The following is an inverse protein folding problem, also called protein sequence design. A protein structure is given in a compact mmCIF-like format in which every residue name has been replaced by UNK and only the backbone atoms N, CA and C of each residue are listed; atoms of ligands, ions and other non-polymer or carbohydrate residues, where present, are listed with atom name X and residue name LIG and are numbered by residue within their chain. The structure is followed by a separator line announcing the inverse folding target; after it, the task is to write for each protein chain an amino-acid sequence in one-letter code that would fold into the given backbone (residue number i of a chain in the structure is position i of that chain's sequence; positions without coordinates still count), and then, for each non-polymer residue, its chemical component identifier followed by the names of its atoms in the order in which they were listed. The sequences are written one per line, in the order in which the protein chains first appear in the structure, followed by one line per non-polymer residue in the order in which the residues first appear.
data_IF_501608248665
#
_entry.id   IF_501608248665
#
_cell.length_a   1.000
_cell.length_b   1.000
_cell.length_c   1.000
_cell.angle_alpha   90.00
_cell.angle_beta   90.00
_cell.angle_gamma   90.00
#
_symmetry.space_group_name_H-M   'P 1'
#
loop_
_entity.id
_entity.type
_entity.pdbx_description
1 polymer ?
#
# COMPACT_ATOMS: atom_id res chain seq x y z
N UNK A 1 7.48 -26.91 -9.96
CA UNK A 1 7.51 -26.95 -12.16
C UNK A 1 7.26 -25.63 -12.59
N UNK A 2 6.70 -24.72 -11.76
CA UNK A 2 6.61 -23.15 -12.34
C UNK A 2 5.21 -22.68 -12.50
N UNK A 3 4.05 -23.93 -12.12
CA UNK A 3 2.60 -23.90 -12.33
C UNK A 3 1.73 -23.49 -10.90
N UNK A 4 2.82 -23.01 -9.80
CA UNK A 4 2.19 -22.75 -8.59
C UNK A 4 3.00 -21.19 -8.69
N UNK A 5 2.44 -20.22 -8.55
CA UNK A 5 2.70 -18.44 -8.06
C UNK A 5 1.83 -18.43 -7.19
N UNK A 6 2.48 -17.65 -6.06
CA UNK A 6 2.20 -16.59 -4.66
C UNK A 6 1.74 -15.20 -5.58
N UNK A 7 1.40 -14.81 -5.86
CA UNK A 7 0.75 -13.16 -5.79
C UNK A 7 0.14 -12.29 -4.24
N UNK A 8 1.02 -11.77 -4.20
CA UNK A 8 0.58 -10.51 -2.48
C UNK A 8 1.06 -9.04 -2.87
N UNK A 9 0.34 -9.02 -2.48
CA UNK A 9 0.96 -7.19 -2.28
C UNK A 9 2.11 -7.06 -1.23
N UNK A 10 2.09 -5.81 -0.74
CA UNK A 10 3.41 -4.92 0.42
C UNK A 10 3.52 -5.51 1.48
N UNK A 11 2.41 -6.38 1.90
CA UNK A 11 2.47 -6.48 2.93
C UNK A 11 3.12 -8.31 3.06
N UNK A 12 3.36 -8.11 2.16
CA UNK A 12 5.04 -9.52 2.14
C UNK A 12 5.80 -8.88 2.60
N UNK A 13 6.69 -7.75 2.14
CA UNK A 13 7.78 -7.10 2.96
C UNK A 13 7.69 -6.82 4.07
N UNK A 14 6.23 -6.77 4.83
CA UNK A 14 5.89 -5.78 6.12
C UNK A 14 5.68 -7.28 7.11
N UNK A 15 4.85 -8.43 6.74
CA UNK A 15 5.04 -9.42 7.79
C UNK A 15 5.91 -10.19 8.15
N UNK A 16 7.20 -9.63 7.86
CA UNK A 16 8.48 -10.06 9.36
C UNK A 16 8.87 -9.14 10.64
N UNK A 17 7.77 -7.87 9.86
CA UNK A 17 7.82 -6.79 11.05
C UNK A 17 6.58 -6.67 12.07
N UNK A 18 5.65 -7.38 12.05
CA UNK A 18 4.66 -7.35 12.72
C UNK A 18 4.19 -8.80 13.08
N UNK A 19 4.67 -10.22 12.25
CA UNK A 19 4.47 -11.47 13.23
C UNK A 19 5.26 -11.83 13.84
N UNK A 20 5.48 -12.37 15.47
CA UNK A 20 6.83 -13.23 16.10
C UNK A 20 7.20 -14.40 14.80
N UNK A 21 5.88 -14.44 14.44
CA UNK A 21 6.57 -16.12 14.16
C UNK A 21 5.73 -16.55 12.82
N UNK A 22 6.29 -16.08 11.45
CA UNK A 22 5.01 -16.51 9.93
C UNK A 22 5.17 -18.23 10.29
N UNK A 23 4.38 -18.75 9.67
CA UNK A 23 4.02 -20.28 8.91
C UNK A 23 4.67 -20.57 7.77
N UNK A 24 6.07 -19.78 7.36
CA UNK A 24 6.78 -19.56 6.25
C UNK A 24 8.07 -19.20 6.41
N UNK A 25 9.08 -20.02 5.81
CA UNK A 25 10.17 -19.33 5.91
C UNK A 25 10.51 -18.29 4.22
N UNK A 26 10.41 -17.37 4.23
CA UNK A 26 10.66 -16.38 3.51
C UNK A 26 12.06 -16.93 1.87
N UNK A 27 12.75 -17.71 2.39
CA UNK A 27 13.74 -18.19 1.78
C UNK A 27 12.82 -19.68 1.47
N UNK A 28 12.23 -19.55 1.32
CA UNK A 28 11.70 -20.58 0.62
C UNK A 28 10.50 -20.39 -0.43
N UNK A 29 10.68 -19.06 -0.93
CA UNK A 29 10.38 -18.91 -2.41
C UNK A 29 11.31 -17.70 -2.75
N UNK A 30 11.02 -17.49 -3.95
CA UNK A 30 12.14 -16.98 -4.93
C UNK A 30 11.19 -15.49 -5.26
N UNK A 31 11.79 -14.32 -5.65
CA UNK A 31 11.36 -12.96 -6.11
C UNK A 31 11.38 -13.18 -7.31
N UNK A 32 10.10 -13.42 -8.30
CA UNK A 32 9.92 -13.34 -9.66
C UNK A 32 9.75 -12.39 -10.54
N UNK A 33 9.00 -11.35 -9.95
CA UNK A 33 8.48 -10.26 -10.76
C UNK A 33 7.92 -8.59 -10.00
N UNK A 34 7.42 -7.76 -10.19
CA UNK A 34 6.97 -7.19 -9.07
C UNK A 34 5.70 -6.60 -10.34
N UNK A 35 4.47 -6.74 -9.88
CA UNK A 35 3.61 -6.09 -11.19
C UNK A 35 3.01 -5.24 -11.28
N UNK A 36 3.77 -4.22 -10.53
CA UNK A 36 3.30 -2.79 -10.43
C UNK A 36 3.17 -2.32 -9.00
N UNK A 37 3.16 -1.33 -8.59
CA UNK A 37 3.21 0.15 -7.37
C UNK A 37 2.33 1.28 -7.50
N UNK A 38 1.95 1.43 -6.74
CA UNK A 38 0.48 2.67 -6.84
C UNK A 38 0.95 3.21 -5.23
N UNK A 39 0.85 4.92 -5.17
CA UNK A 39 0.82 5.03 -3.90
C UNK A 39 -0.63 4.79 -2.99
N UNK A 40 -0.83 4.92 -1.64
CA UNK A 40 -1.99 4.91 -1.09
C UNK A 40 -2.43 6.53 -1.11
N UNK A 41 -3.95 7.13 -0.92
CA UNK A 41 -4.53 8.14 -0.96
C UNK A 41 -5.24 7.88 0.14
N UNK A 42 -4.93 8.86 1.09
CA UNK A 42 -5.44 8.72 2.37
C UNK A 42 -6.77 9.95 2.26
N UNK A 43 -7.96 8.87 2.27
CA UNK A 43 -9.35 9.61 1.76
C UNK A 43 -10.80 9.28 2.65
N UNK A 44 -11.01 10.92 3.15
CA UNK A 44 -12.15 10.97 4.06
C UNK A 44 -13.87 11.18 3.03
N UNK A 45 -14.55 10.57 3.46
CA UNK A 45 -15.92 11.45 3.01
C UNK A 45 -16.00 12.15 2.75
N UNK A 46 -16.93 12.94 1.41
CA UNK A 46 -17.01 14.59 0.99
C UNK A 46 -17.69 15.19 2.14
N UNK A 47 -18.92 14.39 2.40
CA UNK A 47 -19.59 15.03 4.11
C UNK A 47 -18.35 14.96 5.01
N UNK A 48 -16.98 14.61 5.02
CA UNK A 48 -16.31 14.92 6.11
C UNK A 48 -16.23 16.34 6.98
N UNK A 49 -15.94 16.30 8.31
CA UNK A 49 -15.47 17.67 8.87
C UNK A 49 -14.04 17.85 8.35
N UNK A 50 -13.88 16.73 8.02
CA UNK A 50 -11.99 16.85 7.69
C UNK A 50 -11.59 17.45 6.39
N UNK A 51 -11.20 18.45 6.51
CA UNK A 51 -11.14 19.50 4.85
C UNK A 51 -9.53 18.84 4.51
N UNK A 52 -8.70 19.00 5.57
CA UNK A 52 -7.38 19.02 5.44
C UNK A 52 -6.98 17.86 6.46
N UNK A 53 -5.83 17.43 6.28
CA UNK A 53 -4.68 16.63 6.72
C UNK A 53 -4.59 17.22 8.40
N UNK A 54 -4.82 18.40 8.78
CA UNK A 54 -4.29 19.23 9.92
C UNK A 54 -5.62 19.13 11.10
N UNK A 55 -6.74 18.91 9.98
CA UNK A 55 -7.76 19.13 10.12
C UNK A 55 -8.01 17.51 11.16
N UNK A 56 -7.91 16.47 10.40
CA UNK A 56 -8.04 15.22 10.51
C UNK A 56 -6.61 14.83 12.21
N UNK A 57 -5.32 15.30 12.15
CA UNK A 57 -4.38 15.33 13.41
C UNK A 57 -5.23 15.79 14.46
N UNK A 58 -5.61 17.37 14.23
CA UNK A 58 -6.23 17.81 15.27
C UNK A 58 -7.24 17.09 16.08
N UNK A 59 -8.07 16.73 15.56
CA UNK A 59 -9.43 15.83 15.91
C UNK A 59 -8.76 14.68 16.66
N UNK A 60 -7.69 14.31 16.01
CA UNK A 60 -7.63 12.74 16.57
C UNK A 60 -6.31 13.22 17.79
N UNK A 61 -5.91 13.93 17.87
CA UNK A 61 -5.50 14.87 19.19
C UNK A 61 -6.07 15.27 20.39
N UNK A 62 -7.25 15.31 19.86
CA UNK A 62 -8.49 15.83 20.97
C UNK A 62 -9.05 14.51 21.71
N UNK A 63 -9.43 13.73 21.04
CA UNK A 63 -9.54 12.27 20.91
C UNK A 63 -9.09 11.12 20.75
N UNK A 64 -7.92 10.83 21.36
CA UNK A 64 -6.98 9.90 21.16
C UNK A 64 -7.33 8.39 21.65
N UNK A 65 -7.89 7.97 20.48
CA UNK A 65 -8.40 6.38 19.96
C UNK A 65 -9.79 6.38 20.13
N UNK A 66 -10.21 7.10 20.04
CA UNK A 66 -11.66 7.00 19.59
C UNK A 66 -12.05 7.37 18.09
N UNK A 67 -11.39 7.73 17.43
CA UNK A 67 -11.68 8.24 16.23
C UNK A 67 -11.60 6.68 15.01
N UNK A 68 -11.96 5.95 14.23
CA UNK A 68 -11.94 5.22 13.91
C UNK A 68 -11.41 5.62 12.48
N UNK A 69 -10.40 4.29 11.97
CA UNK A 69 -10.10 4.38 10.90
C UNK A 69 -10.33 2.87 10.07
N UNK A 70 -10.60 2.82 8.18
CA UNK A 70 -10.71 1.80 8.08
C UNK A 70 -9.45 0.87 7.30
N UNK A 71 -9.32 -0.38 7.66
CA UNK A 71 -7.99 -1.04 6.75
C UNK A 71 -9.08 -2.34 5.73
N UNK A 72 -8.36 -2.83 5.09
CA UNK A 72 -8.65 -4.01 4.01
C UNK A 72 -8.35 -5.36 5.39
N UNK A 73 -8.56 -5.18 5.87
CA UNK A 73 -8.50 -5.99 7.00
C UNK A 73 -7.05 -6.27 8.23
N UNK A 74 -6.77 -6.85 9.29
CA UNK A 74 -5.20 -7.19 9.82
C UNK A 74 -4.40 -7.03 9.42
N UNK A 75 -2.87 -6.70 9.36
CA UNK A 75 -1.91 -7.28 8.73
C UNK A 75 -2.22 -6.89 6.90
N UNK A 76 -3.13 -6.30 6.30
CA UNK A 76 -3.24 -5.68 4.87
C UNK A 76 -2.17 -4.30 5.02
N UNK A 77 -1.75 -4.01 3.85
CA UNK A 77 -0.99 -3.49 3.29
C UNK A 77 -1.16 -2.02 4.05
N UNK A 78 -2.81 -1.96 3.87
CA UNK A 78 -3.48 -0.68 4.08
C UNK A 78 -3.89 -0.45 5.60
N UNK A 79 -3.76 -1.13 5.98
CA UNK A 79 -3.79 -1.72 8.17
C UNK A 79 -2.38 -0.90 8.27
N UNK A 80 -1.18 -1.37 7.95
CA UNK A 80 -0.25 -0.89 7.87
C UNK A 80 0.50 0.94 7.65
N UNK A 81 -0.20 0.91 6.39
CA UNK A 81 0.11 1.93 5.76
C UNK A 81 -0.45 3.61 6.86
N UNK A 82 -2.34 2.90 7.31
CA UNK A 82 -2.66 3.71 8.38
C UNK A 82 -2.06 4.10 9.92
N UNK A 83 -1.22 2.46 10.15
CA UNK A 83 -0.87 2.88 11.49
C UNK A 83 0.60 3.75 11.13
N UNK A 84 1.34 3.62 10.20
CA UNK A 84 2.72 4.28 10.10
C UNK A 84 2.34 5.44 10.23
N UNK A 85 1.11 6.09 9.34
CA UNK A 85 0.67 7.62 9.35
C UNK A 85 0.57 7.93 10.67
N UNK A 86 -0.59 7.34 11.42
CA UNK A 86 -0.61 7.57 12.99
C UNK A 86 0.42 7.87 13.83
N UNK A 87 1.37 7.42 13.80
CA UNK A 87 2.98 7.11 14.41
C UNK A 87 3.49 8.24 14.31
N UNK A 88 3.57 8.25 12.84
CA UNK A 88 4.82 9.41 12.46
C UNK A 88 3.50 11.00 12.37
N UNK A 89 2.43 10.97 12.17
CA UNK A 89 1.78 12.10 13.28
C UNK A 89 1.30 11.98 14.19
N UNK A 90 2.03 11.15 15.28
CA UNK A 90 1.77 11.16 17.10
C UNK A 90 0.00 11.24 17.04
N UNK A 91 -0.71 10.75 16.07
CA UNK A 91 -2.13 10.60 16.79
C UNK A 91 -2.19 9.08 17.11
N UNK A 92 -3.22 8.56 18.16
CA UNK A 92 -4.44 7.40 18.16
C UNK A 92 -5.42 7.06 18.03
N UNK A 93 -5.78 5.72 17.20
CA UNK A 93 -7.00 5.93 16.09
C UNK A 93 -7.41 4.66 16.70
N UNK A 94 -8.91 4.24 16.38
CA UNK A 94 -9.37 3.01 16.51
C UNK A 94 -9.06 2.27 15.47
N UNK A 95 -8.48 1.43 15.12
CA UNK A 95 -8.85 0.73 13.91
C UNK A 95 -10.05 -0.36 13.47
N UNK A 96 -10.84 -0.19 12.58
CA UNK A 96 -11.96 -0.98 12.43
C UNK A 96 -11.52 -1.88 11.06
N UNK A 97 -11.03 -3.34 10.71
CA UNK A 97 -11.03 -3.66 9.64
C UNK A 97 -12.18 -4.31 9.23
N UNK A 98 -11.85 -4.09 7.38
CA UNK A 98 -13.09 -4.77 7.02
C UNK A 98 -12.37 -6.30 5.75
N UNK A 99 -13.00 -6.43 4.81
CA UNK A 99 -13.05 -8.11 3.65
C UNK A 99 -12.39 -7.13 2.61
N UNK A 100 -11.56 -5.67 2.40
CA UNK A 100 -11.18 -5.71 1.86
C UNK A 100 -11.21 -4.04 1.12
N UNK A 101 -10.57 -3.61 0.33
CA UNK A 101 -10.99 -2.32 -0.37
C UNK A 101 -12.27 -1.77 -0.71
N UNK A 102 -13.12 -2.54 -1.33
CA UNK A 102 -14.17 -2.34 -1.55
C UNK A 102 -15.38 -2.05 -0.13
N UNK A 103 -14.83 -2.78 1.10
CA UNK A 103 -16.12 -2.44 1.78
C UNK A 103 -15.43 -0.96 2.65
N UNK A 104 -14.04 -0.97 2.68
CA UNK A 104 -13.14 0.21 3.64
C UNK A 104 -13.95 1.40 3.36
N UNK A 105 -13.75 1.28 1.40
CA UNK A 105 -13.66 2.79 0.93
C UNK A 105 -15.46 3.12 1.26
N UNK A 106 -16.40 1.90 0.98
CA UNK A 106 -17.92 2.20 1.17
C UNK A 106 -18.11 3.03 3.00
N UNK A 107 -17.43 2.41 3.95
CA UNK A 107 -17.68 2.66 5.33
C UNK A 107 -17.19 4.00 5.13
N UNK A 108 -16.06 4.43 4.41
CA UNK A 108 -15.27 5.54 4.70
C UNK A 108 -15.97 6.30 3.87
N UNK A 109 -16.55 6.42 3.06
CA UNK A 109 -17.95 6.99 2.15
C UNK A 109 -19.11 7.52 3.15
N UNK A 110 -19.55 6.60 3.67
CA UNK A 110 -20.70 6.67 4.98
C UNK A 110 -20.15 7.37 5.99
N UNK A 111 -18.84 7.58 6.25
CA UNK A 111 -18.74 8.29 7.60
C UNK A 111 -18.68 7.54 9.03
N UNK A 112 -18.51 6.29 8.78
CA UNK A 112 -18.81 5.31 9.55
C UNK A 112 -17.38 4.64 10.53
N UNK A 113 -15.87 5.19 9.29
CA UNK A 113 -14.57 5.64 9.54
C UNK A 113 -14.14 6.82 9.34
N UNK A 114 -13.59 7.71 9.63
CA UNK A 114 -12.65 8.85 9.70
C UNK A 114 -12.12 8.91 8.29
N UNK A 115 -10.89 7.97 8.37
CA UNK A 115 -10.25 8.01 6.49
C UNK A 115 -10.19 6.39 6.07
N UNK A 116 -9.46 6.08 5.40
CA UNK A 116 -8.63 4.67 5.27
C UNK A 116 -7.52 5.22 3.97
N UNK A 117 -6.63 4.44 4.26
CA UNK A 117 -5.65 4.29 3.30
C UNK A 117 -5.42 3.63 2.12
N UNK A 118 -6.41 4.30 1.26
CA UNK A 118 -6.79 3.43 0.40
C UNK A 118 -5.87 3.20 -1.39
N UNK A 119 -5.45 2.12 -1.68
CA UNK A 119 -4.80 2.09 -2.95
C UNK A 119 -5.48 3.23 -4.13
N UNK A 120 -4.54 4.17 -4.21
CA UNK A 120 -4.85 5.05 -5.56
C UNK A 120 -5.50 4.91 -6.29
N UNK A 121 -5.15 3.41 -7.14
CA UNK A 121 -6.21 2.67 -8.02
C UNK A 121 -7.56 2.65 -7.57
N UNK A 122 -8.12 2.19 -6.28
CA UNK A 122 -9.36 1.63 -6.40
C UNK A 122 -10.17 2.65 -5.72
N UNK A 123 -9.55 4.08 -5.47
CA UNK A 123 -9.72 4.79 -5.07
C UNK A 123 -10.26 6.14 -5.94
N UNK A 124 -9.36 6.61 -7.45
CA UNK A 124 -9.80 7.68 -7.91
C UNK A 124 -10.94 7.89 -8.44
N UNK A 125 -11.43 6.83 -9.10
CA UNK A 125 -13.24 6.90 -9.24
C UNK A 125 -14.18 7.73 -8.78
N UNK A 126 -13.82 7.10 -6.97
CA UNK A 126 -14.54 8.01 -6.13
C UNK A 126 -14.00 9.47 -5.89
N UNK A 127 -12.65 9.48 -6.10
CA UNK A 127 -12.15 10.71 -6.09
C UNK A 127 -12.72 12.11 -6.71
N UNK A 128 -12.71 11.38 -8.35
CA UNK A 128 -12.94 12.26 -9.23
C UNK A 128 -14.70 12.33 -9.44
N UNK A 129 -15.16 11.20 -8.83
CA UNK A 129 -16.48 11.60 -8.42
C UNK A 129 -16.97 12.12 -7.23
N UNK A 130 -16.53 12.78 -6.52
CA UNK A 130 -16.58 13.41 -5.56
C UNK A 130 -17.66 12.92 -3.85
N UNK A 131 -16.90 11.53 -4.20
CA UNK A 131 -17.77 10.61 -3.07
C UNK A 131 -16.99 10.98 -1.90
N UNK A 132 -15.45 10.66 -2.11
CA UNK A 132 -14.33 10.94 -1.60
C UNK A 132 -13.48 12.59 -1.82
N UNK A 133 -12.88 13.02 -0.42
CA UNK A 133 -11.92 13.61 -0.33
C UNK A 133 -10.52 12.56 -0.34
N UNK A 134 -9.60 13.46 -0.96
CA UNK A 134 -7.92 12.51 -0.44
C UNK A 134 -7.24 13.90 -0.23
N UNK A 135 -7.01 13.45 1.29
CA UNK A 135 -6.24 14.70 1.83
C UNK A 135 -4.87 14.51 1.53
N UNK A 136 -3.80 13.39 0.97
CA UNK A 136 -3.01 13.30 0.66
C UNK A 136 -2.83 12.29 -0.14
N UNK A 137 -1.30 11.61 -0.98
CA UNK A 137 -0.68 10.81 -1.52
C UNK A 137 0.49 10.59 -0.73
N UNK A 138 0.51 9.08 -0.76
CA UNK A 138 1.84 8.55 0.03
C UNK A 138 2.95 8.45 -0.42
N UNK A 139 3.16 8.46 -1.57
CA UNK A 139 4.32 8.71 -2.46
C UNK A 139 5.33 9.70 -2.55
N UNK A 140 6.42 10.20 -2.44
CA UNK A 140 7.07 11.26 -2.48
C UNK A 140 7.25 12.16 -3.03
N UNK A 141 6.64 12.14 -4.26
CA UNK A 141 6.29 12.71 -5.33
C UNK A 141 4.76 12.86 -5.50
N UNK A 142 3.97 13.18 -5.82
CA UNK A 142 2.21 13.28 -6.44
C UNK A 142 2.41 12.54 -7.84
N UNK A 143 0.85 12.08 -7.37
CA UNK A 143 0.94 10.83 -8.55
C UNK A 143 0.26 11.17 -10.01
N UNK A 144 0.57 10.64 -11.03
CA UNK A 144 0.24 11.55 -12.50
C UNK A 144 -1.05 11.13 -12.76
N UNK A 145 -1.88 10.32 -12.15
CA UNK A 145 -3.27 10.48 -12.35
C UNK A 145 -3.73 11.34 -11.35
N UNK A 146 -3.21 12.14 -10.21
CA UNK A 146 -3.78 12.90 -9.41
C UNK A 146 -3.75 14.04 -9.09
N UNK A 147 -2.67 15.00 -9.96
CA UNK A 147 -1.82 15.97 -9.45
C UNK A 147 -2.08 17.02 -8.70
N UNK A 148 -3.46 17.15 -8.73
CA UNK A 148 -3.85 18.25 -7.77
C UNK A 148 -3.95 17.74 -6.11
N UNK A 149 -3.18 16.24 -5.80
CA UNK A 149 -3.77 15.99 -4.46
C UNK A 149 -2.39 15.89 -4.14
N UNK A 150 -1.87 17.17 -2.76
CA UNK A 150 -1.23 17.04 -2.42
C UNK A 150 -0.50 15.55 -1.81
N UNK A 151 1.19 15.38 -1.47
CA UNK A 151 1.95 14.09 -0.87
C UNK A 151 1.63 14.41 0.63
N UNK A 152 1.88 13.66 1.10
CA UNK A 152 1.54 14.10 2.72
C UNK A 152 2.74 14.49 2.97
N UNK A 153 4.02 14.27 2.56
CA UNK A 153 5.70 14.35 2.54
C UNK A 153 5.27 16.09 2.32
N UNK A 154 4.64 16.47 1.34
CA UNK A 154 4.61 18.07 1.15
C UNK A 154 3.75 18.94 2.48
N UNK A 155 2.74 18.15 2.83
CA UNK A 155 2.69 18.64 4.44
C UNK A 155 3.06 18.75 5.66
N UNK A 156 3.96 18.54 6.09
CA UNK A 156 5.41 18.15 7.04
C UNK A 156 5.58 17.21 7.62
N UNK A 157 5.44 16.33 7.11
CA UNK A 157 5.93 15.36 6.97
C UNK A 157 7.26 14.34 6.00
N UNK A 158 7.86 15.19 6.40
CA UNK A 158 9.19 15.02 5.09
C UNK A 158 9.81 13.90 5.01
N UNK A 159 9.96 12.65 4.13
CA UNK A 159 10.72 11.30 4.32
C UNK A 159 9.43 10.24 4.40
N UNK A 160 8.30 10.80 4.36
CA UNK A 160 6.75 10.15 4.62
C UNK A 160 6.56 9.02 2.81
N UNK A 161 7.03 7.84 2.81
CA UNK A 161 6.98 7.48 1.75
C UNK A 161 6.71 5.74 2.22
N UNK A 162 5.31 5.53 1.68
CA UNK A 162 4.90 4.31 1.72
C UNK A 162 4.07 3.74 0.51
N UNK A 163 4.38 2.77 -0.74
CA UNK A 163 3.25 2.56 -1.39
C UNK A 163 2.77 1.22 -1.77
N UNK A 164 1.80 0.92 -1.98
CA UNK A 164 1.10 -0.40 -2.46
C UNK A 164 2.18 -0.70 -3.76
N UNK A 165 2.58 -2.24 -3.77
CA UNK A 165 2.92 -2.90 -4.90
C UNK A 165 2.73 -4.45 -4.69
N UNK A 166 2.15 -5.31 -5.81
CA UNK A 166 2.01 -6.30 -6.06
C UNK A 166 3.34 -7.32 -6.70
N UNK A 167 3.95 -8.34 -6.43
CA UNK A 167 4.74 -8.95 -6.87
C UNK A 167 4.39 -10.34 -6.59
N UNK A 168 4.96 -10.96 -7.86
CA UNK A 168 5.28 -12.62 -7.85
C UNK A 168 6.17 -13.88 -7.14
N UNK A 169 5.71 -14.61 -6.74
CA UNK A 169 7.03 -14.98 -6.21
C UNK A 169 6.74 -16.81 -6.66
N UNK A 170 7.80 -17.90 -6.48
CA UNK A 170 7.65 -18.92 -6.88
C UNK A 170 8.40 -19.87 -5.70
N UNK A 171 7.91 -21.10 -5.43
CA UNK A 171 8.86 -22.35 -4.97
C UNK A 171 10.20 -21.79 -4.88
N UNK A 172 11.24 -21.76 -3.69
CA UNK A 172 12.60 -22.29 -4.30
C UNK A 172 13.08 -23.20 -4.77
N UNK A 173 12.48 -23.99 -5.31
CA UNK A 173 12.91 -25.31 -5.63
C UNK A 173 12.63 -25.19 -7.22
N UNK A 174 11.85 -24.02 -7.69
CA UNK A 174 11.52 -24.00 -8.92
C UNK A 174 12.72 -23.92 -10.02
N UNK A 175 12.71 -24.33 -11.22
CA UNK A 175 14.12 -24.20 -11.74
C UNK A 175 14.65 -23.07 -12.46
N UNK A 176 15.87 -23.16 -12.30
CA UNK A 176 16.24 -21.27 -12.43
C UNK A 176 16.00 -20.76 -14.41
N UNK A 177 15.35 -21.74 -15.07
CA UNK A 177 15.21 -21.60 -16.77
C UNK A 177 13.76 -21.34 -16.66
N UNK A 178 13.59 -21.45 -15.81
CA UNK A 178 11.55 -21.76 -15.54
C UNK A 178 11.49 -19.97 -14.47
N UNK A 179 11.97 -19.84 -13.64
CA UNK A 179 12.16 -18.32 -13.02
C UNK A 179 12.74 -17.68 -14.14
N UNK A 180 13.17 -17.32 -15.02
CA UNK A 180 13.98 -16.75 -15.98
C UNK A 180 13.01 -16.56 -17.06
N UNK A 181 12.12 -17.97 -17.65
CA UNK A 181 11.15 -17.74 -18.40
C UNK A 181 9.58 -17.03 -17.99
N UNK A 182 9.52 -16.93 -17.07
CA UNK A 182 8.16 -16.21 -16.09
C UNK A 182 8.68 -14.73 -15.72
N UNK A 183 9.79 -14.39 -15.28
CA UNK A 183 9.99 -12.71 -15.65
C UNK A 183 10.07 -12.56 -17.01
N UNK A 184 10.50 -13.12 -17.88
CA UNK A 184 10.23 -12.54 -19.32
C UNK A 184 8.86 -12.54 -19.71
N UNK A 185 7.89 -13.42 -19.33
CA UNK A 185 6.74 -13.65 -20.02
C UNK A 185 6.18 -12.28 -19.05
N UNK A 186 6.58 -12.09 -17.47
CA UNK A 186 5.76 -11.36 -17.25
C UNK A 186 5.70 -9.57 -17.34
N UNK A 187 7.38 -9.42 -17.71
CA UNK A 187 7.82 -8.05 -18.35
C UNK A 187 7.05 -8.17 -19.92
N UNK A 188 7.08 -9.06 -21.05
CA UNK A 188 6.64 -8.71 -22.22
C UNK A 188 4.86 -8.31 -21.89
N UNK A 189 4.45 -9.04 -21.12
CA UNK A 189 2.45 -8.49 -21.03
C UNK A 189 2.15 -7.31 -20.38
N UNK A 190 3.36 -6.55 -19.15
CA UNK A 190 3.29 -5.38 -18.68
C UNK A 190 3.81 -4.34 -19.79
N UNK A 191 4.36 -4.90 -20.72
CA UNK A 191 4.73 -4.41 -21.73
C UNK A 191 3.91 -4.02 -22.94
N UNK A 192 2.93 -4.24 -22.59
CA UNK A 192 1.69 -4.62 -24.19
C UNK A 192 1.13 -3.17 -23.54
N UNK A 193 1.04 -2.43 -24.75
CA UNK A 193 -0.34 -1.50 -24.89
C UNK A 193 -1.26 -1.35 -23.98
N UNK A 194 -1.86 -2.00 -24.17
CA UNK A 194 -3.15 -2.05 -23.26
C UNK A 194 -3.19 -1.97 -21.73
N UNK A 195 -2.07 -3.10 -21.83
CA UNK A 195 -2.05 -3.01 -20.15
C UNK A 195 -1.34 -1.58 -19.63
N UNK A 196 -0.20 -1.10 -20.31
CA UNK A 196 0.16 0.25 -19.76
C UNK A 196 -0.54 1.33 -19.39
N UNK A 197 -1.86 1.48 -20.57
CA UNK A 197 -2.97 2.36 -20.77
C UNK A 197 -4.07 1.97 -19.40
N UNK A 198 -4.31 0.97 -19.44
CA UNK A 198 -4.89 0.72 -18.10
C UNK A 198 -4.40 1.07 -16.85
N UNK A 199 -3.14 0.61 -16.84
CA UNK A 199 -1.76 0.74 -15.55
C UNK A 199 -1.84 2.41 -15.59
N UNK A 200 -1.50 2.60 -16.22
CA UNK A 200 -1.47 4.36 -16.00
C UNK A 200 -3.03 5.18 -16.04
N UNK A 201 -3.82 4.79 -16.52
CA UNK A 201 -5.57 5.70 -15.96
C UNK A 201 -5.92 4.89 -14.85
N UNK A 202 -4.85 3.44 -14.32
CA UNK A 202 -5.26 3.35 -12.36
C UNK A 202 -4.35 3.96 -11.65
N UNK A 203 -3.53 4.61 -12.07
CA UNK A 203 -2.52 5.26 -11.23
C UNK A 203 -1.06 4.48 -10.91
N UNK A 204 -1.05 3.15 -11.95
CA UNK A 204 -0.10 1.70 -11.54
C UNK A 204 1.19 2.17 -12.14
N UNK A 205 1.78 2.36 -11.50
CA UNK A 205 3.81 2.40 -12.14
C UNK A 205 4.13 1.32 -12.70
N UNK A 206 4.37 0.38 -13.91
CA UNK A 206 4.89 -0.35 -14.42
C UNK A 206 6.37 -0.13 -14.36
N UNK A 207 7.39 -0.60 -13.32
CA UNK A 207 9.23 -0.47 -13.57
C UNK A 207 9.70 -2.03 -13.69
N UNK A 208 9.63 -2.72 -15.14
CA UNK A 208 10.26 -3.48 -15.16
C UNK A 208 11.29 -3.84 -14.72
N UNK A 209 11.68 -5.62 -14.37
CA UNK A 209 12.72 -5.66 -13.14
C UNK A 209 13.27 -7.08 -14.16
N UNK A 210 14.42 -7.27 -14.09
CA UNK A 210 14.73 -8.76 -14.19
C UNK A 210 14.77 -9.29 -12.78
N UNK A 211 14.82 -10.43 -12.43
CA UNK A 211 15.30 -11.47 -11.33
C UNK A 211 16.46 -11.30 -10.12
N UNK A 212 17.55 -10.50 -10.46
CA UNK A 212 18.36 -9.91 -9.09
C UNK A 212 17.50 -8.55 -9.00
N UNK A 213 17.85 -7.62 -9.74
CA UNK A 213 16.91 -6.29 -9.61
C UNK A 213 15.06 -6.54 -8.95
N UNK A 214 14.66 -7.78 -9.11
CA UNK A 214 13.16 -7.96 -8.39
C UNK A 214 13.68 -8.28 -6.69
N UNK A 215 14.85 -8.97 -6.85
CA UNK A 215 15.16 -9.55 -5.19
C UNK A 215 15.60 -8.27 -4.54
N UNK A 216 16.48 -7.54 -5.04
CA UNK A 216 17.02 -5.90 -4.50
C UNK A 216 16.06 -5.04 -4.07
N UNK A 217 14.59 -5.13 -4.70
CA UNK A 217 13.47 -4.50 -4.75
C UNK A 217 12.77 -5.03 -3.38
N UNK A 218 12.24 -6.30 -3.44
CA UNK A 218 11.66 -6.99 -2.53
C UNK A 218 12.36 -6.77 -1.05
N UNK A 219 13.97 -6.93 -1.46
CA UNK A 219 14.76 -6.91 0.21
C UNK A 219 14.93 -5.49 0.70
N UNK A 220 14.85 -4.53 -0.32
CA UNK A 220 14.51 -2.90 0.03
C UNK A 220 13.53 -2.44 0.80
N UNK A 221 12.38 -3.13 0.46
CA UNK A 221 10.88 -2.97 1.04
C UNK A 221 10.77 -3.34 2.31
N UNK A 222 11.68 -4.82 2.65
CA UNK A 222 11.25 -5.86 3.22
C UNK A 222 12.29 -4.84 4.98
N UNK A 223 13.68 -4.30 4.15
CA UNK A 223 14.25 -3.30 4.88
C UNK A 223 13.94 -1.92 5.47
N UNK A 224 12.38 -1.39 4.65
CA UNK A 224 11.93 -0.42 4.76
C UNK A 224 11.07 -0.67 5.69
N UNK A 225 10.15 -1.28 5.81
CA UNK A 225 8.85 -1.50 6.49
C UNK A 225 9.40 -1.90 7.84
N UNK A 226 10.70 -3.09 7.72
CA UNK A 226 11.09 -3.16 9.38
C UNK A 226 11.45 -1.99 10.03
N UNK A 227 11.89 -0.85 9.74
CA UNK A 227 12.69 -0.04 9.77
C UNK A 227 11.35 0.94 10.11
N UNK A 228 10.62 1.19 9.78
CA UNK A 228 8.72 1.72 9.99
C UNK A 228 8.02 1.11 10.59
N UNK A 229 8.32 -0.37 11.35
CA UNK A 229 7.69 -0.82 12.22
C UNK A 229 8.18 -0.37 13.18
N UNK A 230 9.45 -0.90 13.42
CA UNK A 230 10.52 -0.70 14.37
C UNK A 230 10.48 1.28 15.06
N UNK A 231 10.80 2.20 14.07
CA UNK A 231 10.81 3.62 14.63
C UNK A 231 9.38 3.74 15.24
N UNK A 232 8.11 3.14 14.40
CA UNK A 232 6.42 2.66 15.06
C UNK A 232 6.44 2.30 16.40
N UNK A 233 6.98 1.64 16.76
CA UNK A 233 6.85 1.01 18.00
C UNK A 233 6.09 -0.41 18.10
N UNK A 234 5.54 -0.61 16.80
CA UNK A 234 4.84 -1.58 16.14
C UNK A 234 5.55 -2.85 16.63
N UNK A 235 4.49 -3.53 17.80
CA UNK A 235 5.75 -4.97 18.31
C UNK A 235 4.93 -5.96 17.36
N UNK A 236 5.61 -6.92 17.02
CA UNK A 236 5.06 -8.47 16.64
C UNK A 236 4.20 -8.94 17.45
N UNK A 237 3.03 -9.48 16.76
CA UNK A 237 1.57 -10.40 17.36
C UNK A 237 1.82 -11.28 17.18
#
# INVERSE_FOLDING_TARGET
DGYTLLVQSASYAANPAIYKKLPYDLKSLTDVNILGSSPYALIVSAESPYKTLKDLINAAKAKPGDIPFASAGVGSSTHLAAEYFNQTAGIKMLHVPFKGSPEAIQETIAGRTAYYMAPLQTAISQIQGGKVRALGVTSASRAEAAPTIPTIAEQGFSGFDIGLWVGVWAPSATPQAILQKLNTDINRALGDSEVKSAYAKAGITIKPMNLAETEKFVRSEISKYTKIAKDAGIEPQ
#
